data_IF_840250192642
#
_entry.id   IF_840250192642
#
_cell.length_a   1.000
_cell.length_b   1.000
_cell.length_c   1.000
_cell.angle_alpha   90.00
_cell.angle_beta   90.00
_cell.angle_gamma   90.00
#
_symmetry.space_group_name_H-M   'P 1'
#
loop_
_entity.id
_entity.type
_entity.pdbx_description
1 polymer ?
#
# COMPACT_ATOMS: atom_id res chain seq x y z
N UNK A 1 8.64 -4.85 -10.54
CA UNK A 1 9.61 -5.35 -10.37
C UNK A 1 8.90 -7.10 -10.95
N UNK A 2 10.15 -7.46 -11.72
CA UNK A 2 10.51 -8.98 -12.47
C UNK A 2 10.08 -10.15 -11.32
N UNK A 3 8.48 -10.63 -11.85
CA UNK A 3 8.39 -12.20 -10.53
C UNK A 3 7.49 -11.64 -9.60
N UNK A 4 7.06 -10.57 -9.38
CA UNK A 4 4.95 -10.13 -8.68
C UNK A 4 4.60 -9.83 -9.53
N UNK A 5 3.59 -10.26 -9.47
CA UNK A 5 2.36 -10.31 -10.08
C UNK A 5 1.80 -8.73 -9.61
N UNK A 6 1.50 -7.97 -10.28
CA UNK A 6 1.26 -6.30 -10.27
C UNK A 6 0.05 -6.24 -9.62
N UNK A 7 -1.07 -7.02 -9.42
CA UNK A 7 -1.99 -6.99 -9.13
C UNK A 7 -1.65 -7.63 -7.32
N UNK A 8 -0.61 -7.90 -6.96
CA UNK A 8 -0.78 -8.28 -5.33
C UNK A 8 -0.82 -6.94 -4.31
N UNK A 9 -1.37 -6.95 -3.23
CA UNK A 9 -1.10 -5.44 -2.41
C UNK A 9 0.37 -4.82 -2.28
N UNK A 10 1.30 -5.78 -2.06
CA UNK A 10 2.56 -4.93 -1.87
C UNK A 10 2.47 -4.22 -3.31
N UNK A 11 2.65 -4.98 -4.23
CA UNK A 11 2.82 -4.60 -5.83
C UNK A 11 2.19 -3.15 -5.82
N UNK A 12 0.67 -3.18 -5.73
CA UNK A 12 -0.40 -2.03 -5.88
C UNK A 12 -0.17 -1.07 -4.69
N UNK A 13 0.31 -1.26 -3.55
CA UNK A 13 1.08 -0.25 -2.38
C UNK A 13 2.58 0.64 -2.93
N UNK A 14 2.98 -0.49 -3.05
CA UNK A 14 4.37 0.49 -4.05
C UNK A 14 4.05 1.01 -5.21
N UNK A 15 3.18 0.84 -6.06
CA UNK A 15 3.01 2.00 -7.02
C UNK A 15 2.54 3.02 -7.15
N UNK A 16 1.33 2.78 -5.80
CA UNK A 16 0.44 3.81 -5.56
C UNK A 16 1.39 5.10 -4.71
N UNK A 17 2.28 4.62 -3.92
CA UNK A 17 3.31 5.87 -3.05
C UNK A 17 4.73 5.75 -3.86
N UNK A 18 4.49 5.36 -5.22
CA UNK A 18 5.41 6.22 -6.48
C UNK A 18 5.21 6.90 -7.25
N UNK A 19 3.57 7.04 -7.50
CA UNK A 19 2.84 7.59 -8.24
C UNK A 19 2.99 8.98 -8.10
N UNK A 20 3.23 10.14 -8.53
CA UNK A 20 3.09 11.90 -8.53
C UNK A 20 1.61 12.11 -8.29
N UNK A 21 0.76 11.69 -9.13
CA UNK A 21 -0.64 11.81 -8.67
C UNK A 21 -1.22 11.66 -6.93
N UNK A 22 -0.55 11.01 -6.49
CA UNK A 22 -0.84 10.48 -5.17
C UNK A 22 -0.70 11.28 -4.16
N UNK A 23 -0.92 12.29 -3.38
CA UNK A 23 -0.53 12.98 -2.38
C UNK A 23 -0.77 12.73 -1.03
N UNK A 24 -1.74 11.82 -1.00
CA UNK A 24 -1.99 11.04 0.39
C UNK A 24 -0.81 9.99 0.90
N UNK A 25 -0.36 9.51 0.32
CA UNK A 25 0.73 8.63 0.67
C UNK A 25 1.91 8.64 0.05
N UNK A 26 2.79 9.08 0.95
CA UNK A 26 4.81 9.10 0.56
C UNK A 26 5.25 8.77 1.25
N UNK A 27 6.76 8.15 0.72
CA UNK A 27 8.17 7.76 1.60
C UNK A 27 8.40 8.43 2.52
N UNK A 28 8.31 8.28 3.77
CA UNK A 28 9.29 8.79 4.91
C UNK A 28 10.88 9.50 4.43
N UNK A 29 11.57 9.77 4.94
CA UNK A 29 12.78 10.90 4.62
C UNK A 29 13.83 9.90 4.56
N UNK A 30 14.11 8.76 4.88
CA UNK A 30 14.49 7.74 4.67
C UNK A 30 13.71 6.35 3.31
N UNK A 31 12.93 6.65 3.23
CA UNK A 31 12.26 5.56 2.30
C UNK A 31 12.37 4.29 2.30
N UNK A 32 11.81 3.92 3.21
CA UNK A 32 11.86 2.79 4.45
C UNK A 32 10.26 2.78 5.01
N UNK A 33 9.83 4.00 5.10
CA UNK A 33 8.23 3.90 5.57
C UNK A 33 6.97 4.69 4.54
N UNK A 34 6.10 3.66 4.98
CA UNK A 34 4.67 4.78 4.79
C UNK A 34 4.48 6.02 5.59
N UNK A 35 4.12 7.37 4.71
CA UNK A 35 3.23 8.20 5.82
C UNK A 35 1.68 8.29 4.51
N UNK A 36 0.96 8.20 5.53
CA UNK A 36 -0.63 8.65 4.89
C UNK A 36 -1.54 9.81 5.67
N UNK A 37 -1.82 10.35 5.22
CA UNK A 37 -2.02 11.07 5.32
C UNK A 37 -3.77 10.80 4.96
N UNK A 38 -4.88 10.68 6.71
CA UNK A 38 -5.78 9.97 6.40
C UNK A 38 -7.64 10.88 5.48
N UNK A 39 -7.09 12.25 6.06
CA UNK A 39 -8.20 13.04 5.26
C UNK A 39 -7.90 13.23 3.96
N UNK A 40 -7.10 13.53 3.05
CA UNK A 40 -6.48 13.58 1.85
C UNK A 40 -6.95 11.91 1.08
N UNK A 41 -6.32 11.11 2.39
CA UNK A 41 -7.08 8.91 2.16
C UNK A 41 -8.12 8.85 1.08
N UNK A 42 -9.07 9.70 2.14
CA UNK A 42 -10.05 9.74 1.64
C UNK A 42 -11.04 10.27 0.63
N UNK A 43 -10.20 11.31 0.52
CA UNK A 43 -10.69 12.48 -0.27
C UNK A 43 -10.58 12.18 -1.61
N UNK A 44 -9.26 11.82 -1.85
CA UNK A 44 -8.31 10.96 -2.98
C UNK A 44 -8.84 9.83 -3.42
N UNK A 45 -8.97 8.58 -3.00
CA UNK A 45 -8.96 7.42 -3.27
C UNK A 45 -10.45 6.76 -2.87
N UNK A 46 -10.86 7.20 -2.01
CA UNK A 46 -12.36 6.62 -1.36
C UNK A 46 -13.22 7.93 -1.89
N UNK A 47 -13.32 9.15 -1.89
CA UNK A 47 -14.83 9.45 -2.50
C UNK A 47 -15.10 9.25 -3.67
N UNK A 48 -16.19 8.92 -4.15
CA UNK A 48 -16.54 8.61 -5.31
C UNK A 48 -16.43 9.39 -5.83
N UNK A 49 -16.13 9.30 -7.06
CA UNK A 49 -16.21 10.55 -8.12
C UNK A 49 -17.28 10.11 -8.77
N UNK A 50 -17.64 11.08 -8.75
CA UNK A 50 -19.42 11.27 -9.09
C UNK A 50 -19.34 11.10 -10.54
N UNK A 51 -20.38 10.32 -11.40
CA UNK A 51 -20.81 9.56 -12.35
C UNK A 51 -19.33 9.00 -13.20
N UNK A 52 -20.03 8.69 -13.90
CA UNK A 52 -19.44 8.09 -15.56
C UNK A 52 -19.67 8.64 -16.02
N UNK A 53 -19.28 10.09 -16.67
CA UNK A 53 -19.50 11.31 -17.31
C UNK A 53 -18.44 12.59 -17.36
N UNK A 54 -17.85 12.06 -18.52
CA UNK A 54 -17.23 13.55 -19.14
C UNK A 54 -16.67 14.15 -18.35
N UNK A 55 -15.05 14.40 -18.94
CA UNK A 55 -14.63 16.00 -19.20
C UNK A 55 -13.43 16.08 -18.09
N UNK A 56 -12.50 15.36 -17.84
CA UNK A 56 -11.60 15.57 -17.25
C UNK A 56 -10.07 14.87 -17.93
N UNK A 57 -9.93 15.66 -18.93
CA UNK A 57 -8.29 14.97 -19.71
C UNK A 57 -7.26 15.58 -18.67
N UNK A 58 -6.73 14.10 -17.97
CA UNK A 58 -5.91 14.21 -16.56
C UNK A 58 -5.84 13.04 -15.65
N UNK A 59 -7.35 12.65 -15.62
CA UNK A 59 -7.07 11.32 -14.52
C UNK A 59 -6.98 9.90 -15.52
N UNK A 60 -5.93 9.67 -15.74
CA UNK A 60 -5.63 8.92 -16.60
C UNK A 60 -6.06 7.73 -15.63
N UNK A 61 -6.24 6.17 -16.40
CA UNK A 61 -6.96 5.39 -15.83
C UNK A 61 -6.45 5.23 -14.06
N UNK A 62 -7.48 5.17 -13.38
CA UNK A 62 -6.91 5.65 -12.01
C UNK A 62 -6.19 3.87 -11.35
N UNK A 63 -5.45 3.92 -11.49
CA UNK A 63 -4.40 2.88 -10.94
C UNK A 63 -4.65 1.38 -10.59
N UNK A 64 -5.57 0.67 -10.94
CA UNK A 64 -6.25 -0.54 -11.04
C UNK A 64 -6.76 -0.76 -9.18
N UNK A 65 -7.80 0.54 -8.88
CA UNK A 65 -7.17 1.38 -7.60
C UNK A 65 -7.53 -0.12 -6.52
N UNK A 66 -6.90 -0.02 -5.08
CA UNK A 66 -7.58 -0.64 -3.91
C UNK A 66 -8.90 -0.44 -3.69
N UNK A 67 -9.80 -1.45 -4.15
CA UNK A 67 -11.22 -1.62 -3.75
C UNK A 67 -11.62 -1.54 -2.73
N UNK A 68 -11.13 -0.18 -1.94
CA UNK A 68 -11.06 0.52 -0.59
C UNK A 68 -12.06 0.85 -0.48
N UNK A 69 -13.33 0.87 -0.12
CA UNK A 69 -14.41 1.64 0.24
C UNK A 69 -14.29 2.65 1.92
N UNK A 70 -13.70 2.28 2.54
CA UNK A 70 -13.18 3.04 3.75
C UNK A 70 -11.62 2.41 4.40
N UNK A 71 -10.91 3.90 4.75
CA UNK A 71 -9.93 3.48 5.08
C UNK A 71 -9.37 2.64 6.48
N UNK A 72 -10.37 2.11 6.80
CA UNK A 72 -9.77 0.86 7.64
C UNK A 72 -9.58 -0.28 6.81
N UNK A 73 -10.07 -0.20 5.93
CA UNK A 73 -10.10 -1.22 5.67
C UNK A 73 -8.39 -1.83 4.37
N UNK A 74 -7.89 -0.57 4.32
CA UNK A 74 -6.84 -0.25 3.91
C UNK A 74 -5.49 -0.56 4.88
N UNK A 75 -5.98 0.08 6.10
CA UNK A 75 -5.13 -0.15 6.83
C UNK A 75 -5.41 -1.91 7.89
N UNK A 76 -6.36 -2.42 7.54
CA UNK A 76 -6.16 -3.69 7.47
C UNK A 76 -5.58 -4.74 6.69
N UNK A 77 -5.39 -4.06 5.39
CA UNK A 77 -4.68 -4.93 4.70
C UNK A 77 -3.14 -4.49 4.99
N UNK A 78 -2.60 -3.36 5.51
CA UNK A 78 -1.62 -3.10 5.75
C UNK A 78 -1.16 -4.12 6.48
N UNK A 79 -1.94 -4.17 7.98
CA UNK A 79 -1.56 -5.38 9.29
C UNK A 79 -1.12 -6.79 8.46
N UNK A 80 -2.56 -7.31 7.30
CA UNK A 80 -2.35 -8.49 6.96
C UNK A 80 -0.82 -8.58 6.08
N UNK A 81 -0.12 -7.75 5.58
CA UNK A 81 1.07 -7.63 5.30
C UNK A 81 2.05 -7.02 5.90
N UNK A 82 1.90 -7.26 7.25
CA UNK A 82 3.07 -7.15 8.16
C UNK A 82 3.49 -5.67 8.31
N UNK A 83 2.77 -4.76 7.93
CA UNK A 83 3.05 -3.31 7.97
C UNK A 83 2.66 -2.97 9.66
N UNK A 84 3.06 -1.86 10.52
CA UNK A 84 3.13 -1.75 12.16
C UNK A 84 2.73 -0.29 11.35
N UNK A 85 2.11 0.29 12.62
CA UNK A 85 1.96 1.54 13.00
C UNK A 85 3.01 1.79 13.57
N UNK A 86 4.11 3.31 13.31
CA UNK A 86 4.85 4.00 14.30
C UNK A 86 4.23 4.89 15.35
N UNK A 87 4.23 4.31 16.85
CA UNK A 87 3.87 4.94 17.92
C UNK A 87 4.39 6.46 18.10
N UNK A 88 4.45 7.48 18.29
CA UNK A 88 4.73 8.91 18.66
C UNK A 88 5.45 9.79 17.64
N UNK A 89 5.43 9.06 16.11
CA UNK A 89 5.81 9.96 15.26
C UNK A 89 4.91 11.08 14.95
N UNK A 90 5.36 12.35 15.08
CA UNK A 90 4.69 13.81 14.77
C UNK A 90 4.76 14.09 13.29
N UNK A 91 4.51 14.51 12.76
CA UNK A 91 4.86 14.79 11.32
C UNK A 91 5.96 16.15 11.21
N UNK A 92 6.86 15.70 9.96
CA UNK A 92 8.13 16.64 9.86
C UNK A 92 7.57 18.11 10.67
N UNK A 93 8.11 19.07 10.88
CA UNK A 93 8.30 20.38 11.66
C UNK A 93 8.06 21.26 10.48
N UNK A 94 7.69 20.60 9.09
CA UNK A 94 7.17 21.15 7.49
C UNK A 94 5.80 22.00 8.01
N UNK A 95 5.98 23.22 7.74
CA UNK A 95 4.57 24.29 8.14
C UNK A 95 3.31 23.72 6.62
N UNK A 96 2.75 22.93 7.60
CA UNK A 96 2.00 21.75 7.32
C UNK A 96 1.06 20.48 7.45
N UNK A 97 2.79 20.13 8.05
CA UNK A 97 2.19 18.68 8.47
C UNK A 97 1.45 18.49 10.03
N UNK A 98 1.54 19.46 10.63
CA UNK A 98 0.74 19.73 11.79
C UNK A 98 -0.74 18.47 12.24
N UNK A 99 -0.08 17.43 12.40
CA UNK A 99 -0.75 16.24 13.08
C UNK A 99 -1.68 15.35 12.09
N UNK A 100 -1.79 14.94 11.39
CA UNK A 100 -2.79 14.24 10.79
C UNK A 100 -2.37 12.51 10.11
N UNK A 101 -0.72 12.41 9.56
CA UNK A 101 -0.33 11.82 9.54
C UNK A 101 -0.11 10.38 9.89
N UNK A 102 -0.42 9.24 9.16
CA UNK A 102 -0.16 7.93 10.15
C UNK A 102 1.26 7.47 9.44
N UNK A 103 2.03 7.19 10.07
CA UNK A 103 3.28 6.62 9.86
C UNK A 103 3.77 4.85 9.75
N UNK A 104 3.69 3.84 8.53
CA UNK A 104 3.92 2.95 8.98
C UNK A 104 4.80 2.29 8.34
N UNK A 105 5.42 1.53 8.90
CA UNK A 105 6.19 0.27 8.06
C UNK A 105 6.62 -1.15 8.00
N UNK A 106 7.04 -1.63 7.20
CA UNK A 106 7.34 -2.91 6.95
C UNK A 106 9.20 -3.03 6.58
N UNK A 107 10.14 -3.61 7.07
CA UNK A 107 11.56 -4.14 6.78
C UNK A 107 11.55 -4.57 5.47
N UNK A 108 10.57 -5.22 4.44
CA UNK A 108 10.83 -5.30 3.16
C UNK A 108 9.84 -4.52 2.60
N UNK A 109 9.27 -3.25 2.98
CA UNK A 109 8.74 -2.30 2.15
C UNK A 109 10.03 -0.84 1.89
N UNK A 110 10.37 -0.97 1.28
CA UNK A 110 11.30 0.43 0.78
C UNK A 110 11.51 0.56 -0.61
N UNK A 111 11.84 2.10 -1.12
CA UNK A 111 11.27 2.49 -2.33
C UNK A 111 12.90 2.15 -3.54
N UNK A 112 14.22 1.63 -3.14
CA UNK A 112 15.33 1.49 -3.57
C UNK A 112 15.52 -0.08 -3.71
N UNK A 113 14.21 -1.01 -2.95
CA UNK A 113 14.44 -2.09 -2.95
C UNK A 113 13.23 -3.28 -3.20
N UNK A 114 12.51 -2.47 -4.82
CA UNK A 114 11.43 -3.15 -4.90
C UNK A 114 11.41 -4.57 -5.34
N UNK A 115 12.57 -5.23 -4.90
CA UNK A 115 12.85 -6.43 -5.02
C UNK A 115 11.93 -7.38 -3.62
N UNK A 116 12.22 -6.42 -2.66
CA UNK A 116 12.03 -6.82 -1.47
C UNK A 116 10.19 -7.30 -1.06
N UNK A 117 9.56 -6.77 -1.94
CA UNK A 117 8.58 -7.00 -1.90
C UNK A 117 7.56 -8.62 -2.00
N UNK A 118 8.82 -9.18 -2.71
CA UNK A 118 8.00 -10.64 -2.90
C UNK A 118 8.32 -11.54 -1.82
N UNK A 119 9.10 -10.97 -0.88
CA UNK A 119 9.27 -11.40 0.52
C UNK A 119 8.29 -10.56 1.83
N UNK A 120 7.10 -10.16 1.26
CA UNK A 120 5.71 -9.42 2.07
C UNK A 120 4.68 -10.44 1.93
N UNK A 121 4.89 -11.47 2.55
CA UNK A 121 3.42 -12.14 2.44
C UNK A 121 2.41 -11.98 3.50
N UNK A 122 1.30 -12.20 2.82
CA UNK A 122 -0.12 -12.19 3.69
C UNK A 122 -0.18 -13.38 5.02
N UNK A 123 -0.53 -12.36 6.13
CA UNK A 123 -0.29 -13.34 7.39
C UNK A 123 -1.60 -13.77 7.60
N UNK A 124 -2.18 -14.59 6.98
CA UNK A 124 -3.88 -15.34 7.46
C UNK A 124 -3.46 -16.18 8.25
N UNK A 125 -4.34 -16.54 8.82
CA UNK A 125 -4.15 -17.96 10.08
C UNK A 125 -3.35 -18.95 9.57
N UNK A 126 -3.77 -19.39 8.61
CA UNK A 126 -3.07 -20.61 8.24
C UNK A 126 -1.62 -20.10 7.97
N UNK A 127 -1.35 -19.14 7.06
CA UNK A 127 0.41 -18.74 6.45
C UNK A 127 1.12 -18.45 8.25
N UNK A 128 0.14 -17.87 8.96
CA UNK A 128 0.85 -17.88 10.57
C UNK A 128 0.99 -19.40 11.03
N UNK A 129 0.09 -19.91 10.83
CA UNK A 129 0.37 -21.61 11.23
C UNK A 129 1.59 -22.45 10.51
N UNK A 130 1.60 -22.24 8.96
CA UNK A 130 2.77 -22.54 8.44
C UNK A 130 3.85 -21.50 8.60
N UNK A 131 4.13 -20.58 8.67
CA UNK A 131 5.88 -19.90 9.00
C UNK A 131 5.78 -20.33 10.53
N UNK A 132 4.83 -20.75 11.61
CA UNK A 132 5.13 -21.28 12.98
C UNK A 132 5.84 -22.79 12.51
N UNK A 133 5.51 -23.27 11.81
CA UNK A 133 5.49 -25.22 11.07
C UNK A 133 7.26 -24.68 10.34
N UNK A 134 7.75 -23.77 10.12
CA UNK A 134 8.96 -23.49 9.23
C UNK A 134 8.72 -23.91 8.11
N UNK A 135 7.03 -23.90 7.42
CA UNK A 135 7.29 -24.12 6.28
C UNK A 135 6.81 -22.94 4.96
N UNK A 136 7.03 -22.82 4.36
CA UNK A 136 7.29 -21.93 3.34
C UNK A 136 5.59 -21.40 3.09
N UNK A 137 5.40 -19.79 3.20
CA UNK A 137 4.19 -19.10 2.66
C UNK A 137 4.29 -18.91 0.75
N UNK A 138 3.91 -19.86 0.46
CA UNK A 138 3.76 -19.44 -0.85
C UNK A 138 3.16 -18.20 -1.52
N UNK A 139 3.26 -16.71 -2.08
CA UNK A 139 2.43 -15.62 -2.77
C UNK A 139 1.96 -16.54 -4.05
N UNK A 140 0.24 -16.17 -3.89
CA UNK A 140 0.05 -16.55 -5.10
C UNK A 140 0.73 -16.17 -6.20
N UNK A 141 0.95 -17.37 -6.89
CA UNK A 141 1.58 -17.23 -8.60
C UNK A 141 -0.07 -16.47 -9.29
N UNK A 142 0.85 -15.60 -10.42
CA UNK A 142 -0.20 -15.74 -11.60
C UNK A 142 -0.97 -16.64 -11.68
N UNK A 143 -1.75 -17.66 -11.52
CA UNK A 143 -2.41 -18.53 -12.44
C UNK A 143 -1.90 -18.57 -13.87
N UNK A 144 -0.43 -19.47 -13.83
CA UNK A 144 -0.43 -19.83 -15.85
C UNK A 144 -1.54 -20.26 -15.44
N UNK A 145 -2.74 -19.71 -16.35
CA UNK A 145 -3.50 -20.93 -17.04
C UNK A 145 -2.71 -21.48 -18.08
N UNK A 146 -2.69 -23.10 -17.88
CA UNK A 146 -2.21 -23.93 -18.92
C UNK A 146 -3.09 -24.26 -20.26
N UNK A 147 -2.67 -24.34 -21.17
CA UNK A 147 -3.46 -24.68 -22.31
C UNK A 147 -4.52 -23.33 -22.97
#
# INVERSE_FOLDING_TARGET
PAGLSASTFPAKLWRLVNSPRIRSVRWDSRAQGLLIDRSLFEQELLSPSDAHGAGAEGAGPALDSFQATHFGSFVRQLNLYGFRKVPGWVGSDEPGDAGGWLHFRNPNFRRDRPDLLLRIKRLTRANRQRLAAGLEVRSRQPSRLLS
#
